data_IF_117536110345
#
_entry.id   IF_117536110345
#
_cell.length_a   1.000
_cell.length_b   1.000
_cell.length_c   1.000
_cell.angle_alpha   90.00
_cell.angle_beta   90.00
_cell.angle_gamma   90.00
#
_symmetry.space_group_name_H-M   'P 1'
#
loop_
_entity.id
_entity.type
_entity.pdbx_description
1 polymer ?
#
# COMPACT_ATOMS: atom_id res chain seq x y z
N UNK A 1 9.98 -14.83 -16.32
CA UNK A 1 9.27 -15.61 -15.38
C UNK A 1 8.01 -14.64 -14.48
N UNK A 2 7.15 -15.26 -14.95
CA UNK A 2 5.76 -13.77 -14.82
C UNK A 2 5.78 -14.07 -12.84
N UNK A 3 5.20 -13.05 -12.91
CA UNK A 3 4.58 -12.13 -10.78
C UNK A 3 3.51 -13.53 -11.12
N UNK A 4 3.22 -14.76 -11.11
CA UNK A 4 2.66 -16.08 -10.68
C UNK A 4 2.37 -15.39 -9.36
N UNK A 5 2.95 -14.82 -8.14
CA UNK A 5 2.56 -15.22 -7.13
C UNK A 5 1.91 -14.11 -6.62
N UNK A 6 2.07 -12.89 -7.59
CA UNK A 6 1.20 -11.61 -7.24
C UNK A 6 -0.68 -11.46 -7.00
N UNK A 7 -1.15 -11.56 -5.94
CA UNK A 7 -2.39 -11.26 -5.67
C UNK A 7 -2.98 -9.90 -5.82
N UNK A 8 -3.45 -9.67 -6.34
CA UNK A 8 -4.41 -8.04 -6.09
C UNK A 8 -5.64 -8.22 -5.59
N UNK A 9 -6.15 -6.96 -4.71
CA UNK A 9 -7.56 -7.27 -4.48
C UNK A 9 -8.09 -6.79 -5.28
N UNK A 10 -9.53 -7.56 -4.65
CA UNK A 10 -10.72 -6.78 -5.84
C UNK A 10 -11.48 -6.08 -5.73
N UNK A 11 -11.56 -5.27 -6.47
CA UNK A 11 -11.99 -3.68 -6.72
C UNK A 11 -13.11 -3.99 -7.84
N UNK A 12 -13.81 -2.84 -7.32
CA UNK A 12 -14.82 -1.77 -8.86
C UNK A 12 -14.52 -0.10 -8.20
N UNK A 13 -14.34 0.22 -9.33
CA UNK A 13 -14.51 1.45 -9.70
C UNK A 13 -16.01 1.92 -10.22
N UNK A 14 -16.67 2.98 -9.59
CA UNK A 14 -17.80 3.93 -9.45
C UNK A 14 -17.87 5.11 -9.66
N UNK A 15 -18.33 5.62 -11.33
CA UNK A 15 -18.01 6.89 -11.62
C UNK A 15 -18.69 7.77 -11.37
N UNK A 16 -19.13 9.25 -10.91
CA UNK A 16 -19.99 10.17 -10.73
C UNK A 16 -21.47 9.79 -11.77
N UNK A 17 -22.71 9.75 -11.60
CA UNK A 17 -23.77 9.68 -12.38
C UNK A 17 -23.78 8.16 -13.04
N UNK A 18 -23.21 7.40 -12.75
CA UNK A 18 -23.73 6.08 -12.10
C UNK A 18 -23.89 5.42 -11.17
N UNK A 19 -24.90 4.53 -11.57
CA UNK A 19 -25.61 3.91 -9.83
C UNK A 19 -24.87 2.35 -9.87
N UNK A 20 -25.26 1.81 -8.45
CA UNK A 20 -24.43 0.52 -8.55
C UNK A 20 -25.67 -0.35 -6.75
N UNK A 21 -26.32 -0.76 -7.38
CA UNK A 21 -26.85 -1.20 -5.86
C UNK A 21 -26.05 -2.08 -5.40
N UNK A 22 -26.82 -2.37 -3.42
CA UNK A 22 -25.79 -2.73 -2.72
C UNK A 22 -25.79 -4.23 -3.02
N UNK A 23 -26.83 -5.12 -3.21
CA UNK A 23 -26.84 -6.20 -3.92
C UNK A 23 -25.75 -7.11 -4.92
N UNK A 24 -26.08 -5.53 -5.88
CA UNK A 24 -24.23 -6.00 -6.89
C UNK A 24 -22.68 -5.53 -5.86
N UNK A 25 -22.35 -4.87 -4.94
CA UNK A 25 -21.69 -4.63 -4.00
C UNK A 25 -21.19 -5.89 -3.10
N UNK A 26 -22.12 -6.49 -3.20
CA UNK A 26 -22.20 -7.58 -1.58
C UNK A 26 -21.92 -8.36 -2.39
N UNK A 27 -22.44 -8.96 -3.76
CA UNK A 27 -21.98 -10.20 -4.82
C UNK A 27 -20.68 -9.88 -5.27
N UNK A 28 -20.32 -8.62 -6.05
CA UNK A 28 -18.74 -8.35 -6.32
C UNK A 28 -17.55 -8.75 -5.18
N UNK A 29 -17.76 -7.37 -4.44
CA UNK A 29 -17.25 -7.38 -3.57
C UNK A 29 -17.09 -7.98 -2.00
N UNK A 30 -18.21 -8.52 -1.56
CA UNK A 30 -18.43 -8.63 -0.31
C UNK A 30 -17.98 -7.70 0.96
N UNK A 31 -18.40 -8.14 1.94
CA UNK A 31 -17.93 -7.65 3.20
C UNK A 31 -17.93 -8.28 4.03
N UNK A 32 -16.98 -7.83 4.97
CA UNK A 32 -16.58 -6.01 5.00
C UNK A 32 -15.52 -5.17 3.76
N UNK A 33 -16.41 -4.00 3.28
CA UNK A 33 -15.37 -3.73 2.19
C UNK A 33 -14.88 -2.24 2.56
N UNK A 34 -14.05 -1.43 1.80
CA UNK A 34 -13.61 -0.25 1.83
C UNK A 34 -14.30 0.53 0.58
N UNK A 35 -14.90 1.88 0.91
CA UNK A 35 -15.38 2.46 -0.18
C UNK A 35 -14.23 3.62 -0.01
N UNK A 36 -14.08 4.28 -0.78
CA UNK A 36 -12.73 5.23 -0.98
C UNK A 36 -12.87 6.75 -2.15
N UNK A 37 -12.41 7.62 -1.99
CA UNK A 37 -11.89 8.43 -3.38
C UNK A 37 -11.06 8.03 -4.52
N UNK A 38 -11.33 7.59 -5.52
CA UNK A 38 -10.11 7.27 -6.62
C UNK A 38 -9.09 8.14 -6.43
N UNK A 39 -9.38 9.28 -6.55
CA UNK A 39 -8.06 10.33 -6.42
C UNK A 39 -7.99 10.97 -5.43
N UNK A 40 -7.32 10.44 -4.53
CA UNK A 40 -7.29 10.77 -2.76
C UNK A 40 -5.64 10.15 -2.50
N UNK A 41 -5.77 10.64 -1.16
CA UNK A 41 -4.18 10.44 -0.47
C UNK A 41 -4.34 10.38 1.00
N UNK A 42 -3.52 9.86 1.56
CA UNK A 42 -3.48 9.47 3.34
C UNK A 42 -4.91 9.05 3.83
N UNK A 43 -5.67 8.35 3.30
CA UNK A 43 -6.37 7.08 3.49
C UNK A 43 -7.78 8.36 4.21
N UNK A 44 -7.61 9.79 3.57
CA UNK A 44 -8.96 11.03 3.39
C UNK A 44 -10.08 10.26 2.46
N UNK A 45 -11.29 9.99 3.41
CA UNK A 45 -12.47 9.58 2.79
C UNK A 45 -12.75 8.30 2.78
N UNK A 46 -12.34 7.43 3.25
CA UNK A 46 -12.44 6.12 3.14
C UNK A 46 -12.96 5.83 3.98
N UNK A 47 -14.00 4.83 3.94
CA UNK A 47 -14.91 4.26 5.14
C UNK A 47 -15.06 2.88 5.04
N UNK A 48 -14.83 2.14 5.33
CA UNK A 48 -14.52 0.85 5.93
C UNK A 48 -16.28 -0.13 6.35
N UNK A 49 -16.70 -0.19 5.56
CA UNK A 49 -18.20 -0.73 5.33
C UNK A 49 -18.48 -2.24 6.34
N UNK A 50 -19.18 -2.44 6.67
CA UNK A 50 -19.49 -3.65 7.61
C UNK A 50 -21.36 -4.35 7.37
N UNK A 51 -22.16 -3.30 6.96
CA UNK A 51 -23.40 -3.66 6.64
C UNK A 51 -24.00 -3.02 5.50
N UNK A 52 -24.81 -3.57 4.72
CA UNK A 52 -25.47 -3.30 3.47
C UNK A 52 -25.96 -1.90 3.89
N UNK A 53 -26.36 -1.22 4.76
CA UNK A 53 -27.12 -0.02 5.20
C UNK A 53 -26.01 0.99 4.94
N UNK A 54 -24.32 1.00 4.84
CA UNK A 54 -23.57 1.54 5.15
C UNK A 54 -22.85 1.75 3.96
N UNK A 55 -23.59 1.43 2.89
CA UNK A 55 -22.97 1.11 1.20
C UNK A 55 -23.26 2.54 0.85
N UNK A 56 -24.20 3.07 0.72
CA UNK A 56 -24.81 3.90 -0.16
C UNK A 56 -24.44 5.38 0.48
N UNK A 57 -24.63 5.46 1.84
CA UNK A 57 -23.48 6.97 2.56
C UNK A 57 -22.20 6.63 2.49
N UNK A 58 -21.64 5.91 2.78
CA UNK A 58 -20.21 5.67 2.43
C UNK A 58 -19.59 5.98 0.75
N UNK A 59 -20.59 5.38 -0.48
CA UNK A 59 -20.55 5.85 -1.82
C UNK A 59 -20.74 7.23 -1.80
N UNK A 60 -21.49 8.05 -1.66
CA UNK A 60 -22.03 9.06 -1.13
C UNK A 60 -20.72 10.46 -0.60
N UNK A 61 -20.54 10.13 0.61
CA UNK A 61 -19.08 11.03 1.19
C UNK A 61 -17.89 10.27 0.26
N UNK A 62 -17.76 9.31 -0.62
CA UNK A 62 -16.58 9.60 -1.01
C UNK A 62 -16.48 10.38 -2.57
N UNK A 63 -17.82 10.73 -2.87
CA UNK A 63 -18.25 11.49 -3.74
C UNK A 63 -18.08 12.63 -3.68
N UNK A 64 -18.26 12.91 -2.61
CA UNK A 64 -17.40 14.75 -2.16
C UNK A 64 -15.88 14.90 -2.12
N UNK A 65 -15.38 13.89 -2.28
CA UNK A 65 -13.68 14.13 -2.67
C UNK A 65 -13.53 13.99 -4.33
N UNK A 66 -14.17 13.05 -4.98
CA UNK A 66 -13.45 12.30 -5.99
C UNK A 66 -14.56 12.16 -7.04
N UNK A 67 -15.26 12.33 -8.29
CA UNK A 67 -15.79 11.64 -9.31
C UNK A 67 -15.94 10.51 -9.63
N UNK A 68 -14.45 9.61 -9.54
CA UNK A 68 -14.58 8.35 -9.11
C UNK A 68 -14.48 7.85 -7.69
N UNK A 69 -14.98 6.85 -7.38
CA UNK A 69 -15.04 5.86 -6.35
C UNK A 69 -14.67 4.72 -6.38
N UNK A 70 -13.99 4.31 -5.23
CA UNK A 70 -13.40 2.65 -5.43
C UNK A 70 -13.84 1.86 -4.37
N UNK A 71 -14.28 0.82 -4.54
CA UNK A 71 -14.87 -0.29 -3.62
C UNK A 71 -14.25 -1.48 -3.71
N UNK A 72 -13.49 -1.33 -2.61
CA UNK A 72 -12.33 -2.66 -2.42
C UNK A 72 -12.77 -3.80 -1.59
N UNK A 73 -12.43 -4.83 -1.37
CA UNK A 73 -13.16 -6.32 -0.65
C UNK A 73 -11.85 -5.96 0.42
N UNK A 74 -12.56 -5.93 1.70
CA UNK A 74 -11.61 -5.89 2.84
C UNK A 74 -10.84 -7.23 3.01
N UNK A 75 -9.45 -7.10 3.05
CA UNK A 75 -8.41 -8.11 3.12
C UNK A 75 -8.01 -8.07 4.26
N UNK A 76 -8.02 -9.85 4.94
CA UNK A 76 -7.47 -9.76 6.56
C UNK A 76 -6.01 -10.35 6.61
N UNK A 77 -5.25 -9.53 7.25
CA UNK A 77 -3.48 -10.20 7.13
C UNK A 77 -2.72 -9.11 7.63
N UNK A 78 -1.63 -9.57 7.56
CA UNK A 78 -0.20 -8.58 7.81
C UNK A 78 -0.03 -7.59 6.78
N UNK A 79 -0.34 -6.07 7.28
CA UNK A 79 0.39 -4.60 6.20
C UNK A 79 1.40 -4.71 6.60
N UNK A 80 2.76 -4.58 5.30
CA UNK A 80 3.82 -4.69 5.12
C UNK A 80 3.96 -3.31 4.29
N UNK A 81 4.95 -2.68 4.27
CA UNK A 81 5.64 -1.87 3.30
C UNK A 81 6.79 -2.51 2.80
N UNK A 82 7.64 -1.61 1.69
CA UNK A 82 9.09 -2.37 1.38
C UNK A 82 9.40 -0.56 0.34
N UNK A 83 10.70 -0.42 0.42
CA UNK A 83 11.10 0.78 -0.05
C UNK A 83 12.16 0.21 -1.08
N UNK A 84 12.10 0.51 -2.41
CA UNK A 84 13.11 0.17 -3.03
C UNK A 84 13.71 1.39 -4.34
N UNK A 85 15.34 1.01 -4.19
CA UNK A 85 15.77 1.91 -5.79
C UNK A 85 16.70 1.56 -6.37
N UNK A 86 16.58 1.61 -7.83
CA UNK A 86 17.71 1.30 -9.00
C UNK A 86 18.22 2.19 -9.15
N UNK A 87 19.94 2.46 -9.83
CA UNK A 87 20.67 3.42 -10.31
C UNK A 87 21.22 1.76 -11.23
N UNK A 88 21.97 2.78 -12.24
CA UNK A 88 22.88 1.80 -13.16
C UNK A 88 23.28 0.63 -12.78
N UNK A 89 24.09 0.55 -11.71
CA UNK A 89 25.63 -0.71 -11.19
C UNK A 89 24.71 -0.55 -9.70
N UNK A 90 23.33 -0.10 -9.60
CA UNK A 90 22.84 -0.79 -7.78
C UNK A 90 21.34 -1.01 -8.10
N UNK A 91 21.15 -1.97 -7.04
CA UNK A 91 19.69 -2.44 -6.66
C UNK A 91 19.70 -2.68 -5.52
N UNK A 92 18.73 -1.58 -4.72
CA UNK A 92 18.69 -1.72 -3.43
C UNK A 92 16.96 -1.98 -3.17
N UNK A 93 17.19 -2.90 -2.30
CA UNK A 93 15.34 -3.07 -1.23
C UNK A 93 15.89 -2.95 -0.40
N UNK A 94 14.90 -2.12 0.44
CA UNK A 94 15.13 -1.44 1.93
C UNK A 94 14.83 -3.00 3.16
N UNK A 95 15.04 -3.08 3.87
CA UNK A 95 14.42 -4.11 4.98
C UNK A 95 12.60 -3.73 4.80
N UNK A 96 11.68 -4.44 5.41
CA UNK A 96 10.20 -4.62 5.28
C UNK A 96 9.80 -3.92 6.65
N UNK A 97 9.09 -3.21 6.41
CA UNK A 97 8.51 -2.91 7.69
C UNK A 97 6.75 -3.40 7.92
N UNK A 98 6.69 -3.93 9.06
CA UNK A 98 5.80 -4.58 9.21
C UNK A 98 4.95 -3.19 10.08
N UNK A 99 3.33 -2.99 9.37
CA UNK A 99 2.41 -2.13 10.23
C UNK A 99 1.24 -2.93 10.92
N UNK A 100 1.36 -2.57 12.51
CA UNK A 100 0.96 -3.37 13.28
C UNK A 100 -0.35 -1.81 13.80
N UNK A 101 -1.44 -1.95 13.11
CA UNK A 101 -2.55 -0.70 13.62
C UNK A 101 -3.06 -1.52 15.07
N UNK A 102 -3.77 -0.59 15.95
CA UNK A 102 -4.16 -1.33 17.32
C UNK A 102 -6.02 -1.18 16.83
N UNK A 103 -6.22 -0.30 15.64
CA UNK A 103 -7.52 -0.02 15.11
C UNK A 103 -7.91 -1.51 13.96
N UNK A 104 -8.89 -1.68 13.51
CA UNK A 104 -9.41 -2.62 12.68
C UNK A 104 -8.72 -2.51 10.68
N UNK A 105 -7.66 -1.73 10.83
CA UNK A 105 -7.31 -0.89 9.66
C UNK A 105 -5.90 0.12 10.07
N UNK A 106 -4.90 0.81 9.06
CA UNK A 106 -4.68 1.56 9.29
C UNK A 106 -5.01 2.96 8.00
N UNK A 107 -5.53 3.45 9.21
CA UNK A 107 -6.60 4.80 8.95
C UNK A 107 -5.76 5.83 9.35
N UNK A 108 -6.22 7.16 8.72
CA UNK A 108 -5.87 8.49 9.03
C UNK A 108 -5.12 8.64 10.52
N UNK A 109 -6.02 8.10 11.30
CA UNK A 109 -5.27 8.51 12.83
C UNK A 109 -4.66 7.57 13.35
N UNK A 110 -4.74 6.24 12.65
CA UNK A 110 -3.33 5.23 12.91
C UNK A 110 -1.92 6.03 12.38
N UNK A 111 -2.09 6.14 11.26
CA UNK A 111 -1.09 7.09 10.88
C UNK A 111 -0.03 8.35 10.92
N UNK A 112 -1.44 9.15 12.46
CA UNK A 112 -0.90 10.34 12.32
C UNK A 112 -1.16 10.74 13.91
N UNK A 113 -1.43 10.00 14.52
CA UNK A 113 -1.60 9.84 15.99
C UNK A 113 -1.10 9.12 16.77
N UNK A 114 -0.35 8.43 16.20
CA UNK A 114 0.82 7.14 17.16
C UNK A 114 0.17 5.73 17.54
N UNK A 115 -1.05 5.77 16.73
CA UNK A 115 -2.24 4.45 17.15
C UNK A 115 -1.35 3.15 16.57
N UNK A 116 -0.15 3.47 15.77
CA UNK A 116 0.45 2.20 14.94
C UNK A 116 2.15 1.93 15.47
N UNK A 117 2.48 0.56 15.79
CA UNK A 117 3.25 0.65 16.06
C UNK A 117 4.22 0.26 14.35
N UNK A 118 5.40 0.50 13.88
CA UNK A 118 5.93 0.15 12.86
C UNK A 118 7.49 -0.57 13.49
N UNK A 119 7.70 -2.19 12.81
CA UNK A 119 8.57 -2.68 13.35
C UNK A 119 9.52 -3.09 12.05
N UNK A 120 10.80 -2.79 12.19
CA UNK A 120 11.76 -2.13 10.53
C UNK A 120 12.72 -3.21 11.44
N UNK A 121 13.32 -4.31 11.20
CA UNK A 121 12.83 -5.65 9.91
C UNK A 121 11.52 -5.82 10.12
N UNK A 122 10.55 -6.28 9.33
CA UNK A 122 9.45 -7.10 10.21
C UNK A 122 9.45 -8.33 10.57
N UNK A 123 8.84 -8.84 11.15
CA UNK A 123 8.32 -10.38 11.89
C UNK A 123 7.74 -11.15 10.56
N UNK A 124 8.20 -11.26 9.89
CA UNK A 124 8.06 -12.43 8.71
C UNK A 124 9.13 -13.71 8.81
N UNK A 125 8.64 -14.56 8.20
CA UNK A 125 9.28 -16.02 7.59
C UNK A 125 10.21 -15.61 6.55
N UNK A 126 11.66 -15.93 6.40
CA UNK A 126 12.98 -15.24 5.34
C UNK A 126 12.19 -15.85 3.78
N UNK A 127 11.98 -16.56 4.08
CA UNK A 127 11.28 -17.02 2.66
C UNK A 127 10.18 -16.02 1.74
N UNK A 128 9.06 -15.84 2.74
CA UNK A 128 8.13 -14.43 2.38
C UNK A 128 8.58 -13.50 2.50
N UNK A 129 9.77 -12.99 3.13
CA UNK A 129 10.45 -11.58 3.39
C UNK A 129 11.26 -11.73 1.90
N UNK A 130 11.91 -12.51 1.95
CA UNK A 130 12.32 -12.62 0.33
C UNK A 130 11.67 -12.66 -0.74
N UNK A 131 10.43 -13.36 -0.32
CA UNK A 131 9.39 -13.05 -1.81
C UNK A 131 8.96 -12.15 -2.21
N UNK A 132 8.96 -10.69 -0.74
CA UNK A 132 8.37 -9.62 -1.04
C UNK A 132 9.68 -8.74 -2.00
N UNK A 133 11.11 -9.09 -0.93
CA UNK A 133 12.06 -8.20 -2.00
C UNK A 133 11.91 -8.07 -3.51
N UNK A 134 11.90 -9.64 -3.87
CA UNK A 134 12.08 -10.34 -5.17
C UNK A 134 10.71 -9.57 -5.62
N UNK A 135 9.52 -9.19 -5.40
CA UNK A 135 8.55 -8.77 -6.14
C UNK A 135 8.84 -7.38 -6.14
N UNK A 136 9.00 -6.54 -4.99
CA UNK A 136 9.28 -5.22 -4.87
C UNK A 136 10.07 -4.99 -6.28
N UNK A 137 11.16 -5.80 -6.07
CA UNK A 137 12.41 -5.39 -7.17
C UNK A 137 11.91 -5.53 -8.67
N UNK A 138 10.98 -6.91 -8.99
CA UNK A 138 10.67 -6.77 -10.25
C UNK A 138 9.37 -5.66 -10.69
N UNK A 139 8.65 -5.63 -9.87
CA UNK A 139 7.23 -4.21 -10.06
C UNK A 139 8.53 -3.12 -10.31
N UNK A 140 9.14 -2.59 -9.94
CA UNK A 140 10.08 -1.31 -9.97
C UNK A 140 10.64 -1.43 -11.54
N UNK A 141 10.92 -2.39 -11.95
CA UNK A 141 11.58 -2.74 -13.47
C UNK A 141 10.23 -2.69 -14.31
N UNK A 142 8.88 -3.62 -14.06
CA UNK A 142 8.15 -3.37 -14.87
C UNK A 142 6.87 -2.15 -15.02
N UNK A 143 7.17 -1.31 -14.12
CA UNK A 143 7.34 0.08 -14.22
C UNK A 143 7.64 0.95 -14.68
N UNK A 144 9.11 0.56 -15.03
CA UNK A 144 9.94 1.85 -15.41
C UNK A 144 10.26 2.60 -14.74
N UNK A 145 9.93 1.92 -13.05
CA UNK A 145 10.28 2.90 -12.09
C UNK A 145 12.17 4.11 -11.72
N UNK A 146 11.86 5.10 -11.52
CA UNK A 146 13.11 5.71 -11.38
C UNK A 146 13.11 6.65 -10.06
N UNK A 147 14.32 6.17 -9.83
CA UNK A 147 14.42 7.05 -8.21
C UNK A 147 13.92 6.38 -7.02
N UNK A 148 13.27 6.47 -5.75
CA UNK A 148 12.56 6.18 -4.86
C UNK A 148 11.29 5.76 -4.70
N UNK A 149 11.05 4.46 -4.52
CA UNK A 149 9.45 3.95 -4.21
C UNK A 149 9.27 3.15 -3.13
N UNK A 150 8.00 3.40 -2.69
CA UNK A 150 7.25 2.18 -1.61
C UNK A 150 6.22 1.83 -2.14
N UNK A 151 6.54 0.32 -1.90
CA UNK A 151 4.94 -0.96 -2.04
C UNK A 151 4.46 -1.31 -0.77
N UNK A 152 3.12 -0.94 -0.53
CA UNK A 152 2.29 -1.27 0.05
C UNK A 152 1.60 -2.83 -0.50
N UNK A 153 1.63 -3.80 0.97
CA UNK A 153 1.23 -5.11 0.64
C UNK A 153 0.44 -5.05 1.71
N UNK A 154 -0.22 -6.56 1.93
CA UNK A 154 -1.03 -7.18 2.89
C UNK A 154 -0.23 -8.39 2.62
N UNK A 155 -0.45 -9.32 3.35
CA UNK A 155 0.52 -10.54 3.55
C UNK A 155 -0.89 -11.54 4.02
N UNK A 156 -1.94 -12.46 3.25
CA UNK A 156 -2.89 -12.94 3.81
C UNK A 156 -2.80 -14.36 4.12
N UNK A 157 -3.76 -15.09 4.74
CA UNK A 157 -3.41 -16.61 5.11
C UNK A 157 -2.92 -17.99 3.84
N UNK A 158 -1.85 -18.18 4.10
CA UNK A 158 -1.07 -18.80 3.54
C UNK A 158 0.34 -18.48 2.76
N UNK A 159 0.34 -17.54 3.48
CA UNK A 159 1.36 -16.83 3.16
C UNK A 159 1.59 -15.81 1.55
N UNK A 160 0.34 -15.54 1.40
CA UNK A 160 0.19 -14.57 0.24
C UNK A 160 -0.03 -13.36 -0.08
N UNK A 161 1.17 -12.63 -0.70
CA UNK A 161 1.70 -11.24 -1.02
C UNK A 161 0.80 -10.68 -2.14
N UNK A 162 -0.16 -9.73 -0.91
CA UNK A 162 -1.17 -8.88 -2.11
C UNK A 162 -0.60 -7.84 -1.95
N UNK A 163 -0.66 -7.41 -3.73
CA UNK A 163 0.08 -5.95 -3.76
C UNK A 163 -1.31 -4.77 -3.04
N UNK A 164 -1.06 -3.40 -2.22
CA UNK A 164 -1.77 -3.03 -2.19
C UNK A 164 -2.02 -1.25 -3.22
N UNK A 165 -0.43 -0.89 -2.27
CA UNK A 165 -0.37 0.48 -3.27
C UNK A 165 0.89 0.69 -4.36
N UNK A 166 1.27 1.80 -4.88
CA UNK A 166 2.55 1.92 -5.57
C UNK A 166 2.54 3.79 -5.01
N UNK A 167 3.84 3.71 -4.07
CA UNK A 167 4.23 5.23 -3.53
C UNK A 167 5.40 5.81 -4.52
N UNK A 168 4.53 6.13 -5.75
CA UNK A 168 6.57 7.11 -6.44
C UNK A 168 7.13 8.38 -5.91
N UNK A 169 6.36 8.94 -4.85
CA UNK A 169 6.99 9.85 -4.35
C UNK A 169 6.50 9.82 -2.36
N UNK A 170 7.41 8.95 -2.20
CA UNK A 170 6.77 8.40 -0.36
C UNK A 170 7.20 9.83 0.59
N UNK A 171 6.63 9.53 1.58
CA UNK A 171 7.29 10.69 2.44
C UNK A 171 8.41 10.33 2.61
N UNK A 172 9.45 11.27 3.12
CA UNK A 172 10.58 11.49 3.70
C UNK A 172 11.03 12.41 4.89
N UNK A 173 10.33 12.17 5.86
CA UNK A 173 10.35 12.73 7.11
C UNK A 173 11.18 11.90 7.94
N UNK A 174 11.53 12.03 9.29
CA UNK A 174 12.45 11.65 9.69
C UNK A 174 11.57 10.16 10.27
N UNK A 175 10.27 10.33 10.82
CA UNK A 175 9.21 9.26 10.83
C UNK A 175 8.48 8.51 9.90
N UNK A 176 8.84 8.90 8.44
CA UNK A 176 8.33 8.32 7.20
C UNK A 176 8.93 6.78 7.39
N UNK A 177 8.36 5.69 6.47
CA UNK A 177 8.67 4.60 6.39
C UNK A 177 10.36 4.49 5.75
N UNK A 178 10.35 5.41 4.82
CA UNK A 178 11.92 5.12 3.93
C UNK A 178 13.08 5.64 4.88
N UNK A 179 12.74 6.84 5.16
CA UNK A 179 14.07 6.89 5.93
C UNK A 179 14.06 6.15 7.08
N UNK A 180 13.06 5.11 8.03
CA UNK A 180 13.09 4.44 8.48
C UNK A 180 13.98 2.99 8.38
N UNK A 181 13.39 2.77 7.06
CA UNK A 181 13.77 1.80 6.37
C UNK A 181 15.38 1.49 6.05
N UNK A 182 15.88 3.00 5.77
CA UNK A 182 16.80 3.09 5.39
C UNK A 182 18.20 3.13 6.43
N UNK A 183 17.42 3.94 7.73
CA UNK A 183 18.53 3.58 9.11
C UNK A 183 18.01 1.92 9.14
N UNK A 184 17.67 1.28 9.39
CA UNK A 184 17.41 -0.26 9.07
C UNK A 184 18.45 -0.72 8.35
N UNK A 185 18.90 -0.63 7.43
CA UNK A 185 19.70 -0.93 6.28
C UNK A 185 21.38 -0.37 6.60
N UNK A 186 21.14 0.49 7.33
CA UNK A 186 22.55 0.80 7.99
C UNK A 186 23.43 1.62 7.01
N UNK A 187 22.24 2.48 6.43
CA UNK A 187 22.52 3.34 4.89
C UNK A 187 22.07 4.78 5.92
N UNK A 188 22.71 6.07 5.24
CA UNK A 188 22.43 7.19 5.27
C UNK A 188 21.65 7.54 4.03
N UNK A 189 20.90 8.63 4.68
CA UNK A 189 19.44 8.95 3.70
C UNK A 189 20.15 9.92 2.58
N UNK A 190 21.41 10.31 3.13
CA UNK A 190 21.64 11.16 2.41
C UNK A 190 22.47 10.42 0.91
N UNK A 191 23.48 9.74 1.46
CA UNK A 191 24.12 8.63 0.59
C UNK A 191 23.18 7.85 -0.49
N UNK A 192 21.91 7.72 -0.38
CA UNK A 192 20.66 7.32 -1.41
C UNK A 192 20.25 8.31 -2.07
N UNK A 193 20.06 9.23 -1.59
CA UNK A 193 19.55 10.50 -2.16
C UNK A 193 20.69 11.11 -3.50
N UNK A 194 22.22 11.15 -2.86
CA UNK A 194 23.38 10.88 -3.98
C UNK A 194 23.05 10.05 -4.76
N UNK A 195 23.29 8.51 -4.85
CA UNK A 195 23.37 7.99 -5.73
C UNK A 195 21.90 7.84 -6.81
N UNK A 196 20.84 8.23 -6.11
CA UNK A 196 19.54 8.70 -7.29
C UNK A 196 19.80 10.11 -7.96
N UNK A 197 20.36 10.88 -7.30
CA UNK A 197 21.24 12.14 -8.46
C UNK A 197 21.77 11.95 -9.06
N UNK A 198 22.85 11.51 -9.01
CA UNK A 198 24.23 10.86 -9.74
C UNK A 198 23.63 9.98 -10.63
N UNK A 199 23.02 9.36 -10.69
CA UNK A 199 22.15 8.58 -12.02
C UNK A 199 21.73 8.77 -12.67
N UNK A 200 21.18 10.26 -12.22
CA UNK A 200 19.94 10.99 -13.66
C UNK A 200 21.32 12.12 -14.53
N UNK A 201 22.99 12.25 -14.19
CA UNK A 201 23.60 13.01 -15.15
C UNK A 201 24.70 11.77 -15.60
#
# INVERSE_FOLDING_TARGET
>A
RGLGDVYKRQSLILRKGFEITDEEVINKIGLPCFIKPNAGGSSFGVTKVKTKEDIQPAIEKAFEESDEVMIEAFMKGTEITCGCYKTSDKEVVFPITEVVSANEFFDYGAKYNGESQEITPARLPEDTAERVRLLTSAIYDILGCSGLIRIDYIITEGEKVNLLEINTTPGMTATSFIPQQVRAAGLDIKDVMTDIIENKF
#
